data_IF_708953261701
#
_entry.id   IF_708953261701
#
_cell.length_a   1.000
_cell.length_b   1.000
_cell.length_c   1.000
_cell.angle_alpha   90.00
_cell.angle_beta   90.00
_cell.angle_gamma   90.00
#
_symmetry.space_group_name_H-M   'P 1'
#
loop_
_entity.id
_entity.type
_entity.pdbx_description
1 polymer ?
#
# COMPACT_ATOMS: atom_id res chain seq x y z
N UNK A 1 -44.65 1.72 24.58
CA UNK A 1 -43.59 1.97 24.81
C UNK A 1 -42.69 2.04 23.31
N UNK A 2 -42.22 3.20 23.44
CA UNK A 2 -41.20 3.78 22.51
C UNK A 2 -40.08 3.45 22.56
N UNK A 3 -39.73 1.94 21.69
CA UNK A 3 -38.39 1.94 21.40
C UNK A 3 -37.53 2.79 20.69
N UNK A 4 -36.64 3.49 20.78
CA UNK A 4 -35.88 4.50 20.37
C UNK A 4 -35.27 3.83 19.49
N UNK A 5 -34.94 5.07 18.25
CA UNK A 5 -34.60 4.48 16.98
C UNK A 5 -33.01 5.11 16.77
N UNK A 6 -32.50 4.38 18.00
CA UNK A 6 -31.11 5.12 18.31
C UNK A 6 -29.90 4.43 17.45
N UNK A 7 -29.95 3.03 17.49
CA UNK A 7 -28.85 2.20 16.99
C UNK A 7 -28.57 2.35 15.76
N UNK A 8 -29.24 3.00 15.09
CA UNK A 8 -29.25 2.93 13.29
C UNK A 8 -28.49 3.91 13.40
N UNK A 9 -28.52 5.18 14.06
CA UNK A 9 -27.38 6.27 14.12
C UNK A 9 -25.56 5.80 14.40
N UNK A 10 -25.67 5.03 15.18
CA UNK A 10 -24.32 4.68 15.50
C UNK A 10 -23.23 3.85 14.64
N UNK A 11 -24.12 2.70 13.90
CA UNK A 11 -23.36 1.71 12.75
C UNK A 11 -23.25 3.09 11.64
N UNK A 12 -23.97 4.34 10.93
CA UNK A 12 -23.40 4.92 10.16
C UNK A 12 -22.25 5.73 10.39
N UNK A 13 -22.10 6.07 11.26
CA UNK A 13 -20.78 7.42 11.55
C UNK A 13 -19.31 6.42 11.56
N UNK A 14 -19.64 4.89 12.10
CA UNK A 14 -18.10 4.28 12.15
C UNK A 14 -17.78 3.71 10.76
N UNK A 15 -18.37 4.57 9.44
CA UNK A 15 -17.96 4.03 7.83
C UNK A 15 -17.59 5.11 7.61
N UNK A 16 -17.48 6.45 8.36
CA UNK A 16 -16.87 7.76 8.00
C UNK A 16 -15.43 7.88 8.87
N UNK A 17 -14.76 6.94 9.07
CA UNK A 17 -13.56 7.01 9.42
C UNK A 17 -12.24 5.72 8.76
N UNK A 18 -12.70 6.36 7.54
CA UNK A 18 -11.60 5.74 7.08
C UNK A 18 -10.67 7.03 6.51
N UNK A 19 -9.46 7.17 7.68
CA UNK A 19 -8.47 7.65 8.07
C UNK A 19 -7.71 8.07 6.69
N UNK A 20 -8.72 9.34 5.54
CA UNK A 20 -8.25 9.51 4.13
C UNK A 20 -6.80 10.41 4.68
N UNK A 21 -6.04 9.89 5.15
CA UNK A 21 -4.39 10.49 5.42
C UNK A 21 -4.03 10.52 3.90
N UNK A 22 -4.33 12.07 3.38
CA UNK A 22 -4.04 12.67 2.18
C UNK A 22 -2.57 13.30 2.16
N UNK A 23 -2.04 12.79 3.27
CA UNK A 23 -0.64 13.52 3.25
C UNK A 23 -0.05 13.38 1.86
N UNK A 24 0.23 14.49 1.76
CA UNK A 24 0.87 14.68 0.39
C UNK A 24 2.53 14.36 0.26
N UNK A 25 2.62 13.14 -0.36
CA UNK A 25 3.38 12.52 -0.29
C UNK A 25 4.54 13.17 -1.09
N UNK A 26 5.61 13.51 -1.29
CA UNK A 26 6.83 13.73 -1.98
C UNK A 26 7.38 13.06 -3.13
N UNK A 27 7.63 13.98 -5.02
CA UNK A 27 7.51 13.34 -5.70
C UNK A 27 8.51 12.59 -5.98
N UNK A 28 9.48 12.60 -4.80
CA UNK A 28 10.91 11.67 -4.67
C UNK A 28 11.16 10.58 -3.97
N UNK A 29 9.49 9.99 -2.99
CA UNK A 29 9.45 9.39 -2.36
C UNK A 29 8.49 7.91 -4.06
N UNK A 30 7.53 8.60 -4.77
CA UNK A 30 7.34 7.84 -5.72
C UNK A 30 8.38 7.48 -7.04
N UNK A 31 9.62 8.53 -6.83
CA UNK A 31 10.46 8.16 -7.83
C UNK A 31 11.67 6.84 -7.04
N UNK A 32 11.56 7.21 -5.59
CA UNK A 32 12.44 5.62 -5.33
C UNK A 32 12.06 4.16 -5.61
N UNK A 33 10.63 4.55 -5.86
CA UNK A 33 9.81 2.94 -5.56
C UNK A 33 9.64 2.69 -7.13
N UNK A 34 9.69 4.12 -7.92
CA UNK A 34 9.98 3.73 -9.46
C UNK A 34 11.19 2.88 -10.00
N UNK A 35 12.09 3.42 -9.24
CA UNK A 35 13.55 3.43 -9.33
C UNK A 35 14.49 2.29 -8.98
N UNK A 36 13.37 1.53 -7.57
CA UNK A 36 14.01 0.17 -7.05
C UNK A 36 13.65 -0.89 -7.93
N UNK A 37 12.15 -0.27 -8.62
CA UNK A 37 11.80 -1.54 -9.32
C UNK A 37 11.83 -1.17 -11.25
N UNK A 38 12.87 -0.75 -11.06
CA UNK A 38 13.44 -0.55 -12.64
C UNK A 38 12.64 0.31 -13.60
N UNK A 39 11.64 0.59 -12.98
CA UNK A 39 10.53 1.36 -13.80
C UNK A 39 10.65 2.82 -14.11
N UNK A 40 9.79 3.49 -15.10
CA UNK A 40 9.79 4.71 -14.84
C UNK A 40 8.71 5.38 -13.97
N UNK A 41 8.34 6.14 -13.69
CA UNK A 41 6.98 7.20 -13.05
C UNK A 41 5.94 7.06 -13.80
N UNK A 42 5.25 6.38 -13.16
CA UNK A 42 4.13 6.31 -14.20
C UNK A 42 3.00 7.11 -13.38
N UNK A 43 2.28 8.03 -14.55
CA UNK A 43 0.95 8.89 -13.65
C UNK A 43 -0.19 8.27 -13.77
N UNK A 44 -0.79 8.53 -12.68
CA UNK A 44 -2.09 7.89 -11.85
C UNK A 44 -2.45 6.27 -11.78
N UNK A 45 -1.10 5.79 -11.39
CA UNK A 45 -0.68 4.33 -10.93
C UNK A 45 -0.77 5.00 -8.94
N UNK A 46 -0.91 3.58 -8.76
CA UNK A 46 -0.46 3.67 -7.19
C UNK A 46 1.11 2.72 -7.08
N UNK A 47 1.64 3.12 -6.08
CA UNK A 47 2.54 2.62 -5.45
C UNK A 47 2.69 2.42 -4.25
N UNK A 48 3.15 1.23 -3.86
CA UNK A 48 3.10 0.70 -2.66
C UNK A 48 4.49 0.34 -1.99
N UNK A 49 4.94 0.42 -0.61
CA UNK A 49 5.66 0.32 0.06
C UNK A 49 5.47 -0.39 1.13
N UNK A 50 6.00 -1.39 1.03
CA UNK A 50 5.47 -2.78 2.27
C UNK A 50 6.03 -3.16 3.06
N UNK A 51 5.88 -3.67 4.24
CA UNK A 51 7.08 -4.52 5.34
C UNK A 51 6.74 -6.21 5.22
N UNK A 52 7.89 -6.71 4.91
CA UNK A 52 7.73 -7.97 5.23
C UNK A 52 7.72 -8.28 6.88
N UNK A 53 7.02 -9.24 7.44
CA UNK A 53 6.72 -9.21 9.11
C UNK A 53 6.24 -11.00 9.37
N UNK A 54 6.82 -11.27 10.32
CA UNK A 54 6.84 -12.46 11.03
C UNK A 54 7.50 -13.74 9.84
N UNK A 55 8.49 -13.50 9.65
CA UNK A 55 9.41 -13.90 8.19
C UNK A 55 9.98 -15.15 9.42
N UNK A 56 9.81 -16.42 9.23
CA UNK A 56 10.44 -17.64 10.03
C UNK A 56 12.23 -17.25 9.99
N UNK A 57 12.69 -17.70 11.42
CA UNK A 57 13.60 -18.16 11.25
C UNK A 57 14.28 -18.76 10.22
N UNK A 58 15.21 -18.15 9.60
CA UNK A 58 16.38 -18.99 8.39
C UNK A 58 15.69 -18.66 7.10
N UNK A 59 14.56 -17.78 6.74
CA UNK A 59 14.20 -17.51 5.44
C UNK A 59 14.54 -16.03 5.41
N UNK A 60 15.62 -15.32 4.14
CA UNK A 60 15.92 -14.56 3.78
C UNK A 60 15.15 -13.16 3.06
N UNK A 61 14.12 -12.60 3.91
CA UNK A 61 12.94 -11.59 2.91
C UNK A 61 13.61 -9.80 3.48
N UNK A 62 13.23 -9.91 2.24
CA UNK A 62 13.78 -8.00 1.96
C UNK A 62 12.70 -7.58 3.33
N UNK A 63 13.14 -6.85 3.99
CA UNK A 63 12.24 -5.77 5.44
C UNK A 63 11.19 -5.20 4.72
N UNK A 64 11.39 -4.32 3.32
CA UNK A 64 11.02 -3.46 2.91
C UNK A 64 10.91 -4.16 1.31
N UNK A 65 9.56 -4.14 0.85
CA UNK A 65 9.46 -4.59 -0.64
C UNK A 65 8.54 -3.38 -0.95
N UNK A 66 8.41 -3.29 -2.16
CA UNK A 66 8.18 -2.05 -3.21
C UNK A 66 7.22 -2.90 -4.67
N UNK A 67 6.33 -1.71 -4.80
CA UNK A 67 4.91 -2.39 -5.75
C UNK A 67 4.29 -1.19 -6.68
N UNK A 68 4.09 -1.15 -7.99
CA UNK A 68 3.18 -0.56 -8.53
C UNK A 68 2.04 -1.30 -9.25
N UNK A 69 1.00 -0.33 -9.78
CA UNK A 69 0.10 -0.98 -10.27
C UNK A 69 -1.32 -0.13 -10.63
N UNK A 70 -2.13 -0.15 -11.18
CA UNK A 70 -2.89 0.56 -11.62
C UNK A 70 -3.93 0.80 -10.23
N UNK A 71 -4.41 -0.59 -9.99
CA UNK A 71 -5.23 -0.39 -8.68
C UNK A 71 -4.25 -0.81 -7.16
N UNK A 72 -4.77 -0.43 -6.71
CA UNK A 72 -4.70 -0.62 -4.63
C UNK A 72 -3.61 -1.91 -4.30
N UNK A 73 -4.76 -2.60 -5.18
CA UNK A 73 -4.91 -4.31 -5.29
C UNK A 73 -3.38 -4.80 -5.78
N UNK A 74 -3.66 -4.34 -7.47
CA UNK A 74 -2.41 -4.73 -8.02
C UNK A 74 -0.96 -4.24 -7.68
N UNK A 75 -0.81 -2.59 -6.96
CA UNK A 75 0.32 -2.42 -6.40
C UNK A 75 0.97 -3.29 -5.14
N UNK A 76 0.00 -3.85 -4.69
CA UNK A 76 0.11 -4.53 -3.39
C UNK A 76 0.78 -6.00 -3.93
N UNK A 77 -0.17 -6.29 -4.97
CA UNK A 77 -0.08 -7.79 -5.48
C UNK A 77 1.53 -8.11 -6.24
N UNK A 78 1.96 -6.83 -6.92
CA UNK A 78 3.37 -6.28 -7.40
C UNK A 78 4.41 -6.23 -6.58
N UNK A 79 4.07 -5.86 -5.30
CA UNK A 79 5.11 -6.07 -3.86
C UNK A 79 5.16 -7.24 -3.38
N UNK A 80 4.09 -8.24 -3.34
CA UNK A 80 4.49 -9.48 -3.16
C UNK A 80 5.64 -10.00 -3.76
N UNK A 81 4.93 -9.74 -5.30
CA UNK A 81 5.69 -10.86 -6.18
C UNK A 81 7.09 -10.77 -5.99
N UNK A 82 7.26 -9.23 -5.91
CA UNK A 82 8.36 -8.69 -5.88
C UNK A 82 9.20 -8.58 -4.81
N UNK A 83 8.81 -9.02 -3.82
CA UNK A 83 9.15 -10.21 -2.36
C UNK A 83 9.50 -11.64 -3.00
N UNK A 84 8.95 -12.23 -3.08
CA UNK A 84 9.40 -13.68 -3.52
C UNK A 84 10.13 -13.80 -5.07
N UNK A 85 10.58 -12.69 -5.56
CA UNK A 85 11.74 -12.55 -6.53
C UNK A 85 12.81 -12.12 -6.17
N UNK A 86 12.96 -11.00 -5.18
CA UNK A 86 14.40 -10.30 -4.61
C UNK A 86 14.56 -11.52 -3.27
N UNK A 87 14.19 -11.85 -2.36
CA UNK A 87 14.17 -12.49 -1.68
C UNK A 87 13.97 -14.22 -1.70
N UNK A 88 13.95 -15.07 -0.67
CA UNK A 88 13.39 -16.13 -0.68
C UNK A 88 12.12 -16.50 -1.14
N UNK A 89 11.78 -17.80 -2.11
CA UNK A 89 10.32 -18.30 -2.66
C UNK A 89 9.61 -18.40 -1.21
N UNK A 90 8.57 -17.58 -1.17
CA UNK A 90 7.53 -17.16 -0.25
C UNK A 90 7.57 -16.38 0.50
N UNK A 91 8.23 -15.39 -0.19
CA UNK A 91 8.51 -13.83 0.99
C UNK A 91 7.50 -13.06 0.79
N UNK A 92 6.34 -13.22 -0.45
CA UNK A 92 5.20 -12.36 -0.51
C UNK A 92 4.34 -12.63 0.49
N UNK A 93 4.30 -13.89 1.03
CA UNK A 93 3.67 -14.31 1.77
C UNK A 93 3.70 -13.82 3.11
N UNK A 94 4.42 -12.92 3.92
CA UNK A 94 5.10 -12.24 4.73
C UNK A 94 4.73 -10.72 4.73
N UNK A 95 4.60 -10.25 3.23
CA UNK A 95 4.12 -8.91 2.83
C UNK A 95 2.82 -8.40 3.48
N UNK A 96 2.65 -7.48 4.71
CA UNK A 96 2.13 -6.95 5.54
C UNK A 96 1.30 -5.62 5.24
N UNK A 97 2.00 -4.61 5.94
CA UNK A 97 1.79 -3.40 6.33
C UNK A 97 2.14 -2.48 5.00
N UNK A 98 1.51 -2.36 4.34
CA UNK A 98 1.31 -1.45 2.82
C UNK A 98 1.08 0.13 3.17
N UNK A 99 2.29 0.84 2.64
CA UNK A 99 1.77 2.21 2.96
C UNK A 99 1.46 2.81 1.08
N UNK A 100 0.12 2.29 0.34
CA UNK A 100 -0.39 2.65 -0.60
C UNK A 100 -0.43 4.06 -1.07
N UNK A 101 -0.22 4.68 -1.99
CA UNK A 101 -0.17 5.97 -2.32
C UNK A 101 -0.57 5.87 -4.26
N UNK A 102 -1.31 6.86 -4.34
CA UNK A 102 -1.78 7.27 -6.22
C UNK A 102 -0.47 8.34 -6.28
N UNK A 103 0.47 7.89 -7.27
CA UNK A 103 0.71 9.47 -7.78
C UNK A 103 -0.15 9.80 -8.88
N UNK A 104 -0.73 11.17 -8.12
CA UNK A 104 -1.04 11.88 -9.05
C UNK A 104 -0.30 13.12 -9.50
N UNK A 105 -0.58 13.40 -10.84
CA UNK A 105 0.70 14.54 -11.24
C UNK A 105 0.25 15.63 -10.67
N UNK A 106 0.69 16.20 -10.01
CA UNK A 106 0.01 17.84 -9.17
C UNK A 106 0.56 18.51 -10.44
N UNK A 107 -0.51 19.19 -10.88
CA UNK A 107 0.09 20.47 -11.92
C UNK A 107 0.43 21.11 -11.13
N UNK A 108 2.30 21.22 -10.96
CA UNK A 108 2.82 22.15 -10.40
C UNK A 108 2.86 23.44 -10.77
N UNK A 109 1.83 24.21 -10.13
CA UNK A 109 2.36 25.84 -10.97
C UNK A 109 3.69 25.90 -10.78
#
# INVERSE_FOLDING_TARGET
MRVIPFAACFFLLLVMTLPDESVAVPISWFLRIAAALGKKLVKNSYYARCNTRYVPSGMNCPSVVYGVGLTRQQAQASARAYADFVGDSGCGRYVRHCQIRKFVKGRGK
#
